data_IF_118446851516
#
_entry.id   IF_118446851516
#
_cell.length_a   1.000
_cell.length_b   1.000
_cell.length_c   1.000
_cell.angle_alpha   90.00
_cell.angle_beta   90.00
_cell.angle_gamma   90.00
#
_symmetry.space_group_name_H-M   'P 1'
#
loop_
_entity.id
_entity.type
_entity.pdbx_description
1 polymer ?
#
# COMPACT_ATOMS: atom_id res chain seq x y z
N UNK A 1 10.64 -29.54 -15.97
CA UNK A 1 11.08 -28.31 -15.23
C UNK A 1 11.78 -27.14 -15.56
N UNK A 2 11.66 -26.15 -16.26
CA UNK A 2 12.40 -24.90 -16.33
C UNK A 2 12.76 -24.49 -15.17
N UNK A 3 13.42 -24.35 -14.38
CA UNK A 3 14.27 -23.34 -13.61
C UNK A 3 14.39 -21.85 -14.30
N UNK A 4 13.66 -21.42 -14.32
CA UNK A 4 14.01 -19.97 -14.37
C UNK A 4 15.05 -19.45 -13.08
N UNK A 5 16.27 -18.93 -13.69
CA UNK A 5 17.39 -18.75 -12.47
C UNK A 5 17.25 -17.50 -12.32
N UNK A 6 15.81 -16.67 -12.20
CA UNK A 6 15.07 -15.14 -12.24
C UNK A 6 14.58 -15.55 -10.65
N UNK A 7 15.66 -15.33 -8.85
CA UNK A 7 14.95 -15.42 -8.01
C UNK A 7 14.25 -14.09 -7.91
N UNK A 8 13.03 -13.66 -7.70
CA UNK A 8 12.36 -12.83 -7.09
C UNK A 8 12.67 -12.26 -5.85
N UNK A 9 13.11 -11.08 -5.30
CA UNK A 9 13.82 -10.76 -3.82
C UNK A 9 12.70 -10.06 -3.55
N UNK A 10 12.13 -9.83 -2.90
CA UNK A 10 10.93 -8.77 -1.85
C UNK A 10 12.56 -8.27 -0.72
N UNK A 11 12.71 -7.18 -1.06
CA UNK A 11 13.29 -6.01 -0.25
C UNK A 11 12.67 -5.76 1.14
N UNK A 12 12.28 -5.92 2.44
CA UNK A 12 11.75 -5.15 3.14
C UNK A 12 12.72 -4.14 4.12
N UNK A 13 12.23 -2.99 3.70
CA UNK A 13 12.68 -1.46 4.03
C UNK A 13 12.59 -2.07 5.77
N UNK A 14 13.65 -1.34 6.36
CA UNK A 14 13.82 -1.81 8.01
C UNK A 14 14.53 -0.01 8.78
N UNK A 15 14.71 0.14 9.62
CA UNK A 15 14.86 1.62 10.59
C UNK A 15 13.57 2.42 10.58
N UNK A 16 13.06 2.35 10.10
CA UNK A 16 11.59 2.95 10.76
C UNK A 16 10.14 2.58 11.17
N UNK A 17 10.79 1.53 11.99
CA UNK A 17 9.97 1.23 13.09
C UNK A 17 9.44 -0.24 12.48
N UNK A 18 9.03 -0.40 11.09
CA UNK A 18 8.37 -1.35 10.36
C UNK A 18 8.09 -2.07 11.30
N UNK A 19 6.83 -3.05 11.07
CA UNK A 19 6.25 -4.30 11.32
C UNK A 19 6.72 -5.36 10.72
N UNK A 20 7.12 -7.00 11.65
CA UNK A 20 7.71 -8.41 10.77
C UNK A 20 6.12 -9.01 9.99
N UNK A 21 6.33 -9.08 8.76
CA UNK A 21 5.54 -9.88 8.03
C UNK A 21 5.25 -10.92 8.97
N UNK A 22 3.21 -10.77 8.75
CA UNK A 22 2.73 -12.27 9.37
C UNK A 22 2.69 -13.52 8.92
N UNK A 23 3.24 -14.57 9.78
CA UNK A 23 3.13 -15.85 9.45
C UNK A 23 2.87 -16.48 8.18
N UNK A 24 1.33 -16.15 7.56
CA UNK A 24 0.64 -16.35 6.78
C UNK A 24 1.41 -15.90 5.73
N UNK A 25 1.78 -14.72 5.61
CA UNK A 25 2.03 -13.66 4.71
C UNK A 25 3.26 -14.46 4.01
N UNK A 26 4.32 -14.82 5.20
CA UNK A 26 5.97 -15.46 4.83
C UNK A 26 5.67 -16.44 4.12
N UNK A 27 4.62 -17.53 4.69
CA UNK A 27 4.25 -18.76 3.87
C UNK A 27 3.37 -18.96 2.59
N UNK A 28 3.10 -17.51 2.28
CA UNK A 28 2.81 -17.13 0.59
C UNK A 28 3.99 -17.09 0.17
N UNK A 29 4.80 -16.03 0.43
CA UNK A 29 6.20 -15.72 -0.05
C UNK A 29 6.78 -17.19 -0.55
N UNK A 30 6.99 -17.62 0.51
CA UNK A 30 7.62 -19.22 0.23
C UNK A 30 6.80 -20.02 -0.84
N UNK A 31 5.40 -20.25 -1.00
CA UNK A 31 5.52 -21.24 -1.59
C UNK A 31 4.74 -20.30 -2.94
N UNK A 32 5.44 -19.06 -3.32
CA UNK A 32 5.47 -18.44 -4.26
C UNK A 32 6.68 -18.31 -4.94
N UNK A 33 7.38 -19.21 -4.45
CA UNK A 33 8.92 -19.28 -4.63
C UNK A 33 9.79 -18.31 -4.75
N UNK A 34 9.32 -17.35 -4.11
CA UNK A 34 10.23 -16.05 -3.91
C UNK A 34 10.75 -15.53 -2.48
N UNK A 35 11.67 -14.92 -2.48
CA UNK A 35 12.48 -14.59 -1.02
C UNK A 35 12.36 -13.53 -0.64
N UNK A 36 12.51 -13.52 0.61
CA UNK A 36 12.45 -11.99 1.21
C UNK A 36 14.46 -11.48 1.87
N UNK A 37 14.67 -10.60 1.86
CA UNK A 37 16.00 -10.12 2.39
C UNK A 37 15.17 -8.81 2.89
N UNK A 38 16.62 -7.93 3.89
CA UNK A 38 16.00 -6.37 4.11
C UNK A 38 17.66 -5.59 3.76
N UNK A 39 16.88 -4.20 3.43
CA UNK A 39 17.87 -3.23 3.28
C UNK A 39 17.27 -2.12 4.45
N UNK A 40 18.59 -1.61 4.66
CA UNK A 40 18.96 -0.08 5.00
C UNK A 40 19.23 0.98 4.22
N UNK A 41 18.08 1.63 3.53
CA UNK A 41 18.50 2.79 2.55
C UNK A 41 19.79 3.37 2.65
N UNK A 42 19.94 4.11 3.69
CA UNK A 42 20.87 4.76 4.20
C UNK A 42 22.30 3.80 4.63
N UNK A 43 22.52 2.96 5.08
CA UNK A 43 23.31 2.03 5.33
C UNK A 43 23.84 1.25 4.03
N UNK A 44 23.08 0.85 3.42
CA UNK A 44 23.35 0.41 2.14
C UNK A 44 23.41 1.02 0.46
N UNK A 45 23.35 2.29 1.01
CA UNK A 45 23.27 3.86 0.09
C UNK A 45 22.44 2.89 -1.08
N UNK A 46 21.18 2.73 -0.86
CA UNK A 46 20.19 2.86 -1.72
C UNK A 46 19.36 1.65 -2.24
N UNK A 47 18.44 1.35 -2.95
CA UNK A 47 17.88 0.28 -3.31
C UNK A 47 19.08 -1.28 -3.87
N UNK A 48 18.79 -2.06 -3.60
CA UNK A 48 19.84 -3.18 -4.53
C UNK A 48 19.18 -3.78 -5.64
N UNK A 49 20.49 -3.50 -6.39
CA UNK A 49 19.87 -4.00 -8.10
C UNK A 49 19.30 -4.93 -8.19
N UNK A 50 19.23 -5.72 -7.39
CA UNK A 50 18.41 -7.18 -7.66
C UNK A 50 16.98 -7.31 -6.79
N UNK A 51 16.73 -6.37 -6.56
CA UNK A 51 15.16 -5.68 -5.67
C UNK A 51 14.46 -5.91 -6.81
N UNK A 52 13.38 -6.91 -6.34
CA UNK A 52 12.24 -7.00 -7.64
C UNK A 52 11.16 -6.30 -6.74
N UNK A 53 10.96 -5.98 -5.51
CA UNK A 53 9.92 -5.38 -4.78
C UNK A 53 10.52 -5.07 -3.58
N UNK A 54 10.46 -3.46 -3.38
CA UNK A 54 10.41 -2.62 -2.27
C UNK A 54 9.43 -2.56 -1.23
N UNK A 55 9.42 -3.27 -0.26
CA UNK A 55 8.14 -3.01 0.95
C UNK A 55 8.57 -2.44 1.80
N UNK A 56 7.44 -1.40 2.32
CA UNK A 56 7.28 -0.86 3.66
C UNK A 56 6.15 -1.16 4.39
N UNK A 57 5.96 -2.30 5.69
CA UNK A 57 5.47 -2.65 5.92
C UNK A 57 5.04 -2.40 7.36
N UNK A 58 4.31 -0.88 7.39
CA UNK A 58 3.94 -0.19 8.48
C UNK A 58 4.58 0.80 9.47
N UNK A 59 5.31 1.48 8.16
CA UNK A 59 6.72 2.47 8.99
C UNK A 59 5.62 3.56 10.51
N UNK A 60 6.83 3.36 11.48
CA UNK A 60 6.23 4.02 12.18
C UNK A 60 7.20 5.33 12.07
N UNK A 61 8.09 5.51 11.44
CA UNK A 61 8.35 7.50 11.58
C UNK A 61 8.81 7.55 10.14
N UNK A 62 8.88 8.95 9.78
CA UNK A 62 8.81 8.81 8.03
C UNK A 62 10.57 9.10 7.17
N UNK A 63 10.75 8.26 6.39
CA UNK A 63 12.06 8.72 5.49
C UNK A 63 12.47 9.99 5.55
N UNK A 64 13.99 10.13 6.14
CA UNK A 64 14.84 11.63 5.32
C UNK A 64 14.30 11.71 4.46
N UNK A 65 15.10 12.73 3.80
CA UNK A 65 15.15 13.89 2.54
C UNK A 65 15.44 12.39 1.36
N UNK A 66 17.17 12.13 1.95
CA UNK A 66 17.74 11.30 1.11
C UNK A 66 17.23 10.17 0.86
N UNK A 67 16.85 9.44 2.09
CA UNK A 67 15.68 8.06 1.98
C UNK A 67 14.52 7.86 0.33
N UNK A 68 13.91 9.42 0.83
CA UNK A 68 12.53 9.77 0.00
C UNK A 68 13.26 9.90 -1.27
N UNK A 69 14.42 10.55 -1.60
CA UNK A 69 15.00 10.78 -3.32
C UNK A 69 15.55 9.14 -3.70
N UNK A 70 15.82 8.19 -2.51
CA UNK A 70 16.86 7.20 -3.21
C UNK A 70 15.56 6.08 -3.43
N UNK A 71 14.18 6.26 -3.23
CA UNK A 71 12.97 5.88 -3.56
C UNK A 71 12.27 5.99 -4.87
N UNK A 72 12.32 7.28 -4.94
CA UNK A 72 12.22 8.06 -5.64
C UNK A 72 12.79 7.36 -7.26
N UNK A 73 14.34 7.72 -7.31
CA UNK A 73 15.27 7.48 -8.17
C UNK A 73 15.13 5.87 -8.61
N UNK A 74 14.97 5.24 -7.32
CA UNK A 74 14.33 3.66 -7.55
C UNK A 74 13.16 3.45 -8.57
N UNK A 75 12.03 4.19 -7.98
CA UNK A 75 10.75 4.39 -9.06
C UNK A 75 10.93 4.77 -10.26
N UNK A 76 11.78 5.73 -10.37
CA UNK A 76 11.92 6.17 -11.59
C UNK A 76 12.82 5.29 -12.81
N UNK A 77 14.39 3.94 -12.32
CA UNK A 77 14.18 3.29 -13.06
C UNK A 77 13.45 2.12 -13.28
N UNK A 78 12.24 2.47 -12.84
CA UNK A 78 11.80 1.39 -13.41
C UNK A 78 11.42 0.12 -12.35
N UNK A 79 11.74 0.52 -10.44
CA UNK A 79 11.54 -0.30 -9.60
C UNK A 79 10.22 -0.30 -9.15
N UNK A 80 9.68 -0.91 -8.38
CA UNK A 80 8.54 -1.63 -7.78
C UNK A 80 8.37 -1.19 -6.11
N UNK A 81 7.46 -0.61 -5.86
CA UNK A 81 7.23 -0.39 -4.50
C UNK A 81 6.16 -0.44 -3.90
N UNK A 82 5.81 -1.81 -2.87
CA UNK A 82 4.28 -1.65 -1.95
C UNK A 82 4.65 -0.86 -0.96
N UNK A 83 4.11 0.17 -0.55
CA UNK A 83 3.90 1.45 0.70
C UNK A 83 1.88 0.44 1.48
N UNK A 84 2.52 0.00 2.93
CA UNK A 84 1.82 -0.40 3.71
C UNK A 84 1.74 0.68 4.69
N UNK A 85 0.68 1.50 4.72
CA UNK A 85 0.97 2.76 5.68
C UNK A 85 -0.48 2.80 7.14
N UNK A 86 0.01 2.79 8.34
CA UNK A 86 -1.25 2.90 9.42
C UNK A 86 -0.84 4.42 9.72
N UNK A 87 -0.43 5.24 8.80
CA UNK A 87 -0.55 6.39 9.74
C UNK A 87 -0.53 7.76 8.70
N UNK A 88 -0.68 9.13 8.33
CA UNK A 88 -1.72 9.93 7.82
C UNK A 88 -0.47 10.58 7.61
N UNK A 89 0.48 11.12 9.11
CA UNK A 89 1.69 11.95 9.22
C UNK A 89 2.69 11.89 8.49
N UNK A 90 3.01 11.20 8.15
CA UNK A 90 4.50 10.43 7.46
C UNK A 90 4.42 11.29 6.17
N UNK A 91 5.49 12.80 6.23
CA UNK A 91 5.28 13.66 5.48
C UNK A 91 5.74 13.33 4.09
N UNK A 92 6.98 12.45 4.03
CA UNK A 92 8.14 12.09 3.34
C UNK A 92 7.22 11.00 2.08
N UNK A 93 6.87 9.94 2.98
CA UNK A 93 5.69 9.25 2.17
C UNK A 93 4.34 9.67 1.69
N UNK A 94 3.99 10.49 2.48
CA UNK A 94 3.24 11.41 1.36
C UNK A 94 3.26 12.13 0.05
N UNK A 95 4.27 12.59 0.25
CA UNK A 95 5.23 13.55 -1.13
C UNK A 95 5.07 12.52 -2.04
N UNK A 96 5.69 11.02 -1.79
CA UNK A 96 6.12 10.20 -2.63
C UNK A 96 4.91 9.57 -3.24
N UNK A 97 3.73 9.37 -2.78
CA UNK A 97 2.42 9.10 -2.92
C UNK A 97 1.72 10.52 -3.31
N UNK A 98 1.81 11.15 -3.79
CA UNK A 98 1.78 12.71 -4.27
C UNK A 98 2.32 12.36 -5.48
N UNK A 99 3.54 12.33 -5.67
CA UNK A 99 3.88 12.50 -7.12
C UNK A 99 3.51 11.26 -8.10
N UNK A 100 2.84 10.24 -7.65
CA UNK A 100 1.66 8.87 -8.25
C UNK A 100 0.47 9.74 -8.33
N UNK A 101 0.16 10.60 -7.84
CA UNK A 101 -1.78 10.92 -7.82
C UNK A 101 -2.59 10.57 -6.51
N UNK A 102 -2.03 9.80 -5.57
CA UNK A 102 -2.70 9.62 -4.30
C UNK A 102 -2.47 10.54 -3.42
N UNK A 103 -3.50 10.83 -2.46
CA UNK A 103 -3.27 11.84 -1.12
C UNK A 103 -4.07 11.21 -0.11
N UNK A 104 -2.93 10.72 1.02
CA UNK A 104 -3.70 10.73 2.50
C UNK A 104 -4.91 11.31 2.89
N UNK A 105 -5.97 10.60 3.21
CA UNK A 105 -6.71 11.69 3.51
C UNK A 105 -6.84 11.36 5.12
N UNK A 106 -7.42 12.29 5.82
CA UNK A 106 -7.21 12.56 7.32
C UNK A 106 -8.35 11.63 8.01
N UNK A 107 -7.86 11.05 9.46
CA UNK A 107 -8.55 9.85 9.96
C UNK A 107 -8.97 8.86 9.53
N UNK A 108 -9.50 8.25 10.18
CA UNK A 108 -9.96 6.72 10.20
C UNK A 108 -11.47 6.20 8.95
N UNK A 109 -11.33 5.83 7.77
CA UNK A 109 -11.89 5.78 7.16
C UNK A 109 -13.14 4.68 7.85
N UNK A 110 -14.96 5.32 7.28
CA UNK A 110 -15.73 4.50 7.63
C UNK A 110 -16.88 4.32 6.56
N UNK A 111 -18.00 3.42 6.28
CA UNK A 111 -18.48 3.18 5.13
C UNK A 111 -20.03 3.20 6.00
N UNK A 112 -20.73 3.90 5.45
CA UNK A 112 -22.05 3.99 5.63
C UNK A 112 -23.17 2.98 4.93
N UNK A 113 -22.85 2.30 4.23
CA UNK A 113 -23.43 1.27 3.16
C UNK A 113 -23.31 -0.23 3.45
N UNK A 114 -21.64 -0.37 3.48
CA UNK A 114 -21.22 -1.44 3.43
C UNK A 114 -20.90 -1.83 4.84
N UNK A 115 -21.33 -1.86 5.92
CA UNK A 115 -20.72 -1.81 7.14
C UNK A 115 -21.23 -3.23 7.82
N UNK A 116 -20.59 -3.66 8.91
CA UNK A 116 -20.86 -4.50 9.72
C UNK A 116 -21.76 -3.81 11.21
N UNK A 117 -22.86 -4.07 11.36
CA UNK A 117 -23.92 -2.91 12.27
C UNK A 117 -23.47 -3.64 13.85
N UNK A 118 -23.15 -4.34 14.10
CA UNK A 118 -22.71 -5.47 15.37
C UNK A 118 -21.55 -4.51 15.72
N UNK A 119 -20.62 -3.63 15.02
CA UNK A 119 -18.94 -3.42 15.39
C UNK A 119 -19.10 -1.93 14.73
N UNK A 120 -20.42 -1.70 14.67
CA UNK A 120 -20.50 0.05 13.68
C UNK A 120 -19.88 0.59 12.40
N UNK A 121 -19.37 1.64 12.15
CA UNK A 121 -19.37 1.67 10.54
C UNK A 121 -18.12 1.92 10.68
N UNK A 122 -17.05 1.81 10.95
CA UNK A 122 -15.73 1.60 11.00
C UNK A 122 -15.08 0.01 10.75
N UNK A 123 -16.19 -0.72 10.57
CA UNK A 123 -16.09 -2.13 10.36
C UNK A 123 -17.08 -2.40 9.27
N UNK A 124 -16.23 -2.56 8.05
CA UNK A 124 -16.96 -2.08 6.72
C UNK A 124 -16.72 -3.43 5.80
N UNK A 125 -16.96 -3.72 4.52
CA UNK A 125 -16.84 -4.51 3.90
C UNK A 125 -16.51 -3.93 2.61
N UNK A 126 -14.99 -3.64 2.38
CA UNK A 126 -14.82 -3.12 0.82
C UNK A 126 -15.30 -3.84 -0.32
N UNK A 127 -15.59 -2.55 -1.59
CA UNK A 127 -15.56 -2.74 -2.85
C UNK A 127 -14.16 -3.25 -3.53
N UNK A 128 -14.27 -4.62 -4.16
CA UNK A 128 -13.02 -5.16 -4.70
C UNK A 128 -13.02 -5.04 -6.77
N UNK A 129 -12.15 -4.77 -6.76
CA UNK A 129 -12.12 -4.09 -8.60
C UNK A 129 -12.04 -5.76 -8.93
N UNK A 130 -12.89 -5.94 -10.27
CA UNK A 130 -12.89 -7.71 -10.48
C UNK A 130 -11.73 -7.49 -11.36
N UNK A 131 -11.55 -6.23 -12.05
CA UNK A 131 -10.09 -5.85 -13.15
C UNK A 131 -8.88 -5.76 -12.80
N UNK A 132 -8.87 -5.82 -11.87
CA UNK A 132 -7.62 -5.72 -11.04
C UNK A 132 -7.00 -7.26 -10.78
N UNK A 133 -5.93 -7.43 -11.27
CA UNK A 133 -5.29 -8.70 -10.99
C UNK A 133 -4.99 -9.35 -9.59
N UNK A 134 -4.95 -8.10 -8.77
CA UNK A 134 -4.96 -8.26 -7.17
C UNK A 134 -6.13 -9.02 -7.11
N UNK A 135 -7.53 -8.93 -7.56
CA UNK A 135 -8.62 -8.85 -6.55
C UNK A 135 -9.72 -9.47 -7.69
N UNK A 136 -9.08 -9.91 -8.74
CA UNK A 136 -9.92 -11.09 -9.75
C UNK A 136 -10.28 -12.12 -9.52
N UNK A 137 -9.94 -12.67 -8.11
CA UNK A 137 -9.56 -14.17 -7.78
C UNK A 137 -11.47 -14.07 -6.74
N UNK A 138 -11.02 -12.84 -5.78
CA UNK A 138 -12.97 -12.64 -5.79
C UNK A 138 -14.18 -12.73 -5.69
N UNK A 139 -15.11 -12.85 -5.36
CA UNK A 139 -16.09 -13.20 -6.65
C UNK A 139 -17.07 -11.72 -5.70
N UNK A 140 -18.30 -11.98 -5.77
CA UNK A 140 -19.20 -10.75 -5.71
C UNK A 140 -19.88 -10.88 -4.06
N UNK A 141 -19.79 -12.28 -3.83
CA UNK A 141 -19.96 -12.66 -2.21
C UNK A 141 -18.97 -13.06 -1.64
N UNK A 142 -17.50 -12.34 -1.71
CA UNK A 142 -16.43 -12.50 -0.99
C UNK A 142 -16.72 -11.64 0.03
N UNK A 143 -16.66 -11.50 1.69
CA UNK A 143 -16.39 -10.45 2.29
C UNK A 143 -15.17 -10.11 2.76
N UNK A 144 -14.81 -8.92 2.83
CA UNK A 144 -13.99 -8.51 3.50
C UNK A 144 -14.08 -7.96 4.67
N UNK A 145 -13.25 -7.55 5.70
CA UNK A 145 -13.17 -6.70 6.85
C UNK A 145 -12.20 -6.04 6.83
N UNK A 146 -12.32 -4.72 7.38
CA UNK A 146 -11.44 -3.66 7.10
C UNK A 146 -11.97 -2.98 8.53
N UNK A 147 -10.94 -3.02 9.22
CA UNK A 147 -11.34 -1.93 10.63
C UNK A 147 -9.95 -1.33 10.30
N UNK A 148 -10.07 0.00 11.01
CA UNK A 148 -9.46 1.09 11.42
C UNK A 148 -8.30 1.78 10.12
N UNK A 149 -8.85 1.59 9.02
CA UNK A 149 -8.46 1.84 7.72
C UNK A 149 -8.18 3.52 7.77
N UNK A 150 -6.94 4.02 7.10
CA UNK A 150 -7.20 5.22 6.66
C UNK A 150 -7.01 5.09 4.68
N UNK A 151 -7.72 6.03 4.38
CA UNK A 151 -8.33 6.18 3.09
C UNK A 151 -7.51 7.03 2.02
N UNK A 152 -7.31 7.08 0.93
CA UNK A 152 -6.28 7.61 -0.28
C UNK A 152 -7.48 8.47 -0.85
N UNK A 153 -7.49 9.63 -1.66
CA UNK A 153 -8.35 10.24 -2.55
C UNK A 153 -7.28 10.50 -3.83
N UNK A 154 -7.97 10.42 -5.26
CA UNK A 154 -6.76 11.31 -6.28
C UNK A 154 -6.13 12.67 -6.30
N UNK A 155 -5.42 12.64 -6.63
CA UNK A 155 -4.27 14.23 -7.10
C UNK A 155 -4.06 14.25 -8.39
N UNK A 156 -3.52 15.18 -8.61
CA UNK A 156 -2.89 15.25 -9.79
C UNK A 156 -1.67 14.72 -9.80
N UNK A 157 -0.66 13.83 -10.65
CA UNK A 157 0.34 13.30 -10.12
C UNK A 157 1.37 14.18 -11.17
N UNK A 158 2.71 13.74 -10.80
CA UNK A 158 3.84 14.63 -11.38
C UNK A 158 4.09 14.37 -12.79
N UNK A 159 3.06 13.37 -13.68
CA UNK A 159 3.72 13.25 -14.83
C UNK A 159 2.15 12.23 -15.21
N UNK A 160 1.69 13.03 -16.78
CA UNK A 160 0.53 12.88 -16.81
C UNK A 160 0.37 11.08 -17.53
N UNK A 161 1.59 10.87 -17.52
CA UNK A 161 1.76 9.04 -17.86
C UNK A 161 1.11 8.02 -17.00
N UNK A 162 1.00 8.77 -15.08
CA UNK A 162 1.07 7.58 -14.42
C UNK A 162 -0.51 7.60 -14.14
N UNK A 163 -1.24 5.95 -14.16
CA UNK A 163 -2.47 6.10 -14.28
C UNK A 163 -2.80 5.16 -12.63
N UNK A 164 -3.87 5.82 -11.49
CA UNK A 164 -3.69 5.07 -10.58
C UNK A 164 -4.76 4.65 -10.76
N UNK A 165 -4.77 2.74 -10.26
CA UNK A 165 -5.75 1.68 -10.80
C UNK A 165 -6.27 1.56 -9.14
N UNK A 166 -7.45 1.90 -8.62
CA UNK A 166 -7.74 1.28 -7.03
C UNK A 166 -8.35 -0.35 -7.24
N UNK A 167 -7.43 -1.19 -6.33
CA UNK A 167 -8.07 -2.83 -6.17
C UNK A 167 -9.19 -2.69 -5.19
N UNK A 168 -8.93 -1.89 -4.18
CA UNK A 168 -10.23 -1.79 -3.31
C UNK A 168 -10.32 -0.32 -3.02
N UNK A 169 -11.54 -0.08 -2.69
CA UNK A 169 -12.38 1.49 -2.41
C UNK A 169 -13.49 1.01 -1.11
N UNK A 170 -14.04 2.11 -0.59
CA UNK A 170 -14.99 2.33 0.07
C UNK A 170 -16.20 2.29 -1.30
N UNK A 171 -17.45 1.78 -0.85
CA UNK A 171 -18.62 2.67 -1.76
C UNK A 171 -18.78 4.37 -1.65
N UNK A 172 -19.37 4.64 -2.42
CA UNK A 172 -19.95 6.15 -2.32
C UNK A 172 -20.61 6.94 -0.90
N UNK A 173 -20.48 5.67 -0.58
CA UNK A 173 -21.06 6.53 0.80
C UNK A 173 -19.80 6.14 2.25
N UNK A 174 -18.97 6.16 1.87
CA UNK A 174 -17.85 6.59 2.35
C UNK A 174 -17.57 7.86 3.33
N UNK A 175 -16.77 7.54 4.16
CA UNK A 175 -16.46 8.82 5.17
C UNK A 175 -15.37 9.03 5.86
N UNK A 176 -14.74 10.35 6.36
CA UNK A 176 -13.60 10.16 7.31
C UNK A 176 -14.11 10.78 8.40
N UNK A 177 -13.84 10.16 9.76
CA UNK A 177 -13.77 10.70 11.17
C UNK A 177 -13.11 12.51 11.59
N UNK A 178 -12.67 12.54 10.65
CA UNK A 178 -11.89 14.05 10.66
C UNK A 178 -12.40 14.77 9.79
N UNK A 179 -13.31 14.34 9.15
CA UNK A 179 -14.08 15.13 8.51
C UNK A 179 -13.89 15.38 6.89
N UNK A 180 -14.83 15.62 5.80
CA UNK A 180 -14.34 15.74 4.95
C UNK A 180 -15.73 15.37 4.22
N UNK A 181 -15.15 15.28 2.61
CA UNK A 181 -16.45 14.74 1.94
C UNK A 181 -17.10 13.58 2.02
N UNK A 182 -18.17 13.28 2.06
CA UNK A 182 -18.86 11.83 1.80
C UNK A 182 -18.35 10.99 -0.27
N UNK A 183 -17.71 10.45 0.34
CA UNK A 183 -17.52 9.59 -1.40
C UNK A 183 -16.72 8.45 -0.99
N UNK A 184 -15.61 8.12 -2.15
CA UNK A 184 -15.43 6.66 -2.27
C UNK A 184 -13.93 7.14 -1.56
N UNK A 185 -13.50 6.45 -1.02
CA UNK A 185 -11.92 6.15 -0.55
C UNK A 185 -11.80 5.20 -0.98
N UNK A 186 -10.36 5.21 -1.82
CA UNK A 186 -9.27 4.26 -2.30
C UNK A 186 -8.72 3.82 -0.70
N UNK A 187 -8.66 2.06 -0.60
CA UNK A 187 -7.95 1.65 0.28
C UNK A 187 -6.89 1.26 0.02
N UNK A 188 -6.37 0.85 -1.37
CA UNK A 188 -5.49 -0.10 -1.91
C UNK A 188 -5.71 -0.61 -3.27
#
# INVERSE_FOLDING_TARGET
>A
YVTSDNSHILYLAENHGESALGGSVTDAISKANLSTSTVSLLLDNGVPDDCSLLVFNQPQTDLSADEAQMVRDYLEGGGQVMILLTRTDLANFNAILADYGLAMAQGYIGDTARYYAQYGRFYFSATLSASSPITAQFGDDDLTLIYGAHGMTQCDPVRDTITVTPFMTTTESGYSDAGGQTGTYILG
#
